data_IF_069620801716
#
_entry.id   IF_069620801716
#
_cell.length_a   1.000
_cell.length_b   1.000
_cell.length_c   1.000
_cell.angle_alpha   90.00
_cell.angle_beta   90.00
_cell.angle_gamma   90.00
#
_symmetry.space_group_name_H-M   'P 1'
#
loop_
_entity.id
_entity.type
_entity.pdbx_description
1 polymer ?
#
# COMPACT_ATOMS: atom_id res chain seq x y z
N UNK A 1 -4.80 -3.12 32.27
CA UNK A 1 -4.71 -2.50 30.72
C UNK A 1 -5.29 -1.36 30.37
N UNK A 2 -4.73 0.21 30.23
CA UNK A 2 -5.44 0.79 30.01
C UNK A 2 -5.09 1.10 28.12
N UNK A 3 -6.12 0.91 27.71
CA UNK A 3 -5.56 1.12 26.24
C UNK A 3 -6.36 2.96 26.05
N UNK A 4 -5.21 3.69 26.24
CA UNK A 4 -5.29 4.60 25.32
C UNK A 4 -5.88 4.57 24.30
N UNK A 5 -7.00 4.50 23.43
CA UNK A 5 -7.27 4.78 22.44
C UNK A 5 -7.34 6.62 22.11
N UNK A 6 -6.06 6.86 21.94
CA UNK A 6 -6.23 8.48 21.11
C UNK A 6 -7.45 8.43 20.39
N UNK A 7 -7.83 8.64 20.34
CA UNK A 7 -9.09 9.22 19.21
C UNK A 7 -8.71 10.04 18.08
N UNK A 8 -8.17 9.38 16.93
CA UNK A 8 -7.58 9.56 15.93
C UNK A 8 -8.77 11.13 14.74
N UNK A 9 -8.12 12.06 14.50
CA UNK A 9 -8.90 12.75 14.37
C UNK A 9 -9.27 12.24 12.76
N UNK A 10 -11.21 12.22 12.25
CA UNK A 10 -11.05 11.74 11.05
C UNK A 10 -9.96 12.80 9.69
N UNK A 11 -9.89 11.68 8.92
CA UNK A 11 -8.96 12.12 7.86
C UNK A 11 -7.48 12.02 8.23
N UNK A 12 -6.75 12.20 9.29
CA UNK A 12 -5.45 12.12 10.00
C UNK A 12 -4.66 11.05 9.12
N UNK A 13 -5.05 10.16 8.10
CA UNK A 13 -4.18 9.49 7.95
C UNK A 13 -4.45 9.68 6.05
N UNK A 14 -4.97 10.26 6.14
CA UNK A 14 -5.21 10.52 4.55
C UNK A 14 -4.44 11.69 4.27
N UNK A 15 -4.79 12.61 5.08
CA UNK A 15 -4.31 14.29 5.21
C UNK A 15 -2.74 13.91 5.42
N UNK A 16 -1.64 13.27 6.38
CA UNK A 16 -0.51 12.56 6.15
C UNK A 16 -0.29 11.96 5.22
N UNK A 17 -0.68 10.75 4.62
CA UNK A 17 -0.51 10.07 3.34
C UNK A 17 -0.35 10.86 2.27
N UNK A 18 -1.20 11.89 2.10
CA UNK A 18 -1.52 12.89 1.14
C UNK A 18 -0.08 13.80 0.73
N UNK A 19 0.31 14.57 2.32
CA UNK A 19 1.60 15.18 2.46
C UNK A 19 2.69 14.59 2.46
N UNK A 20 2.96 13.27 2.68
CA UNK A 20 4.43 12.59 2.52
C UNK A 20 4.64 11.79 1.03
N UNK A 21 3.72 11.74 0.94
CA UNK A 21 3.32 10.61 -1.01
C UNK A 21 2.74 11.43 -1.94
N UNK A 22 1.71 12.65 -1.92
CA UNK A 22 1.07 12.97 -2.93
C UNK A 22 -0.21 11.53 -3.30
N UNK A 23 -0.14 10.45 -2.66
CA UNK A 23 -1.34 9.77 -2.80
C UNK A 23 -2.15 9.80 -2.12
N UNK A 24 -3.57 10.19 -3.00
CA UNK A 24 -4.70 10.24 -2.08
C UNK A 24 -5.43 8.39 -2.41
N UNK A 25 -6.07 8.62 -0.66
CA UNK A 25 -6.76 7.38 -0.31
C UNK A 25 -7.99 7.19 0.56
N UNK A 26 -8.78 6.26 0.63
CA UNK A 26 -9.70 6.72 1.70
C UNK A 26 -8.30 6.19 3.36
N UNK A 27 -9.28 6.32 4.07
CA UNK A 27 -8.60 6.58 5.51
C UNK A 27 -8.39 5.22 5.97
N UNK A 28 -8.94 4.20 5.74
CA UNK A 28 -7.83 2.63 5.77
C UNK A 28 -7.16 2.29 4.86
N UNK A 29 -7.54 2.81 3.89
CA UNK A 29 -5.88 2.50 2.78
C UNK A 29 -5.43 3.39 3.16
N UNK A 30 -4.95 4.91 3.63
CA UNK A 30 -4.02 5.22 3.71
C UNK A 30 -3.01 4.74 5.31
N UNK A 31 -4.10 4.40 6.56
CA UNK A 31 -3.82 3.67 7.32
C UNK A 31 -2.41 2.72 6.76
N UNK A 32 -3.14 1.98 5.82
CA UNK A 32 -2.33 0.66 5.68
C UNK A 32 -0.89 0.92 4.84
N UNK A 33 -1.27 2.02 3.52
CA UNK A 33 0.14 1.98 3.29
C UNK A 33 1.14 3.28 4.00
N UNK A 34 0.43 3.95 5.21
CA UNK A 34 1.79 4.50 6.07
C UNK A 34 2.04 3.43 7.02
N UNK A 35 1.25 2.56 6.99
CA UNK A 35 2.18 1.07 8.02
C UNK A 35 2.84 0.23 7.01
N UNK A 36 2.90 0.62 6.18
CA UNK A 36 3.90 -0.45 5.33
C UNK A 36 5.17 0.92 5.06
N UNK A 37 5.17 2.45 4.30
CA UNK A 37 6.36 3.03 4.68
C UNK A 37 6.83 2.65 5.94
N UNK A 38 5.89 2.71 7.31
CA UNK A 38 6.52 2.71 8.35
C UNK A 38 7.83 1.64 8.39
N UNK A 39 7.37 0.43 7.83
CA UNK A 39 8.25 -0.87 8.31
C UNK A 39 9.52 -0.50 7.41
N UNK A 40 9.41 -0.13 6.15
CA UNK A 40 10.14 -0.10 5.28
C UNK A 40 11.30 0.90 5.32
N UNK A 41 10.80 2.15 6.58
CA UNK A 41 11.94 2.98 6.98
C UNK A 41 12.32 1.65 8.19
N UNK A 42 11.82 1.35 9.25
CA UNK A 42 12.39 0.40 9.99
C UNK A 42 13.33 -0.31 9.36
N UNK A 43 13.20 -0.87 8.12
CA UNK A 43 14.31 -1.98 7.38
C UNK A 43 15.56 -1.17 6.97
N UNK A 44 15.16 -0.05 6.25
CA UNK A 44 16.50 1.35 6.00
C UNK A 44 16.78 1.23 7.55
N UNK A 45 16.60 1.50 8.37
CA UNK A 45 17.36 1.81 10.15
C UNK A 45 17.98 0.73 10.29
N UNK A 46 17.40 -0.74 10.35
CA UNK A 46 18.25 -1.75 10.64
C UNK A 46 19.45 -2.40 9.49
N UNK A 47 19.20 -2.44 8.34
CA UNK A 47 20.31 -2.30 7.32
C UNK A 47 21.71 -1.17 7.32
N UNK A 48 21.58 -0.24 8.02
CA UNK A 48 22.78 0.48 9.07
C UNK A 48 22.60 1.76 7.69
N UNK A 49 21.51 2.13 7.59
CA UNK A 49 21.46 3.29 6.73
C UNK A 49 21.49 4.46 7.62
N UNK A 50 21.78 5.78 7.64
CA UNK A 50 22.06 7.00 8.17
C UNK A 50 20.30 7.06 8.89
N UNK A 51 19.73 7.86 9.70
CA UNK A 51 18.32 7.49 10.28
C UNK A 51 17.72 8.70 8.91
N UNK A 52 17.04 8.43 8.16
CA UNK A 52 16.33 9.11 7.40
C UNK A 52 15.04 10.12 7.96
N UNK A 53 14.58 11.34 7.50
CA UNK A 53 13.56 12.02 7.77
C UNK A 53 12.59 11.13 7.08
N UNK A 54 10.67 11.24 7.86
CA UNK A 54 9.93 10.74 7.25
C UNK A 54 9.35 10.87 5.62
N UNK A 55 9.61 12.27 5.19
CA UNK A 55 9.91 12.40 4.12
C UNK A 55 10.83 12.05 3.27
N UNK A 56 11.81 11.51 3.43
CA UNK A 56 13.05 10.56 2.55
C UNK A 56 12.46 9.17 2.64
N UNK A 57 12.07 9.06 3.83
CA UNK A 57 11.72 7.14 3.55
C UNK A 57 10.62 7.10 2.64
N UNK A 58 9.54 8.48 2.80
CA UNK A 58 8.53 7.90 1.74
C UNK A 58 8.70 7.95 0.42
N UNK A 59 9.52 9.00 -0.04
CA UNK A 59 10.05 9.23 -1.44
C UNK A 59 10.61 7.90 -1.73
N UNK A 60 11.88 7.35 -0.84
CA UNK A 60 12.18 6.07 -1.24
C UNK A 60 11.00 4.81 -1.47
N UNK A 61 10.18 5.08 -0.35
CA UNK A 61 9.24 3.75 -0.30
C UNK A 61 8.03 3.86 -1.35
N UNK A 62 8.32 5.28 -2.26
CA UNK A 62 7.37 5.03 -3.58
C UNK A 62 8.30 4.92 -4.25
N UNK A 63 9.64 5.11 -4.89
CA UNK A 63 9.67 5.12 -5.90
C UNK A 63 10.79 3.48 -5.79
N UNK A 64 10.69 2.68 -4.98
CA UNK A 64 11.44 1.22 -4.23
C UNK A 64 10.78 0.46 -4.62
N UNK A 65 9.36 0.74 -4.26
CA UNK A 65 8.34 -0.23 -3.49
C UNK A 65 6.87 -0.18 -4.63
N UNK A 66 6.57 1.05 -4.10
CA UNK A 66 4.76 1.63 -4.59
C UNK A 66 5.02 1.36 -6.09
N UNK A 67 5.61 2.44 -6.60
CA UNK A 67 5.51 2.65 -8.03
C UNK A 67 6.64 1.46 -8.84
N UNK A 68 7.31 0.62 -8.80
CA UNK A 68 7.41 -0.45 -9.16
C UNK A 68 6.19 -1.49 -9.04
N UNK A 69 5.98 -1.58 -8.22
CA UNK A 69 4.50 -2.96 -7.85
C UNK A 69 3.36 -2.25 -9.19
N UNK A 70 3.33 -1.29 -8.87
CA UNK A 70 2.15 -0.35 -9.53
C UNK A 70 2.75 -0.83 -11.14
N UNK A 71 3.89 0.08 -11.44
CA UNK A 71 4.34 -0.37 -12.63
C UNK A 71 4.14 -1.99 -13.77
N UNK A 72 4.03 -2.74 -12.64
CA UNK A 72 4.04 -4.43 -13.02
C UNK A 72 2.39 -4.73 -13.15
N UNK A 73 1.37 -4.12 -13.30
CA UNK A 73 0.51 -4.08 -13.53
C UNK A 73 -0.01 -3.85 -15.17
N UNK A 74 -0.60 -5.05 -15.86
CA UNK A 74 -0.80 -4.79 -17.05
C UNK A 74 -1.73 -3.47 -17.24
N UNK A 75 -1.45 -2.68 -18.07
CA UNK A 75 -1.63 -1.12 -18.54
C UNK A 75 -2.94 -1.62 -18.33
N UNK A 76 -3.70 -2.64 -19.17
CA UNK A 76 -4.57 -2.69 -19.30
C UNK A 76 -6.14 -2.78 -18.05
N UNK A 77 -5.19 -3.14 -17.40
CA UNK A 77 -5.93 -3.67 -15.60
C UNK A 77 -5.70 -1.95 -15.08
N UNK A 78 -5.14 -1.03 -15.15
CA UNK A 78 -4.81 -0.28 -14.28
C UNK A 78 -5.66 0.74 -14.02
N UNK A 79 -6.49 0.83 -15.21
CA UNK A 79 -7.83 1.88 -15.08
C UNK A 79 -9.02 1.34 -14.42
N UNK A 80 -8.90 -0.06 -14.09
CA UNK A 80 -9.67 -0.43 -13.20
C UNK A 80 -9.86 -0.39 -11.30
N UNK A 81 -8.85 0.27 -10.56
CA UNK A 81 -9.17 0.83 -9.66
C UNK A 81 -7.91 2.24 -9.59
N UNK A 82 -7.82 2.86 -8.51
CA UNK A 82 -6.81 3.66 -8.26
C UNK A 82 -5.62 2.98 -7.84
N UNK A 83 -4.52 3.35 -7.97
CA UNK A 83 -2.99 2.64 -7.76
C UNK A 83 -3.02 2.49 -6.51
N UNK A 84 -3.13 3.70 -5.34
CA UNK A 84 -3.41 3.37 -3.82
C UNK A 84 -4.12 2.36 -3.47
N UNK A 85 -5.74 1.86 -4.01
CA UNK A 85 -6.49 1.01 -3.82
C UNK A 85 -5.47 -0.51 -4.10
N UNK A 86 -5.29 -0.43 -5.17
CA UNK A 86 -4.45 -1.79 -5.99
C UNK A 86 -3.67 -1.80 -5.26
N UNK A 87 -2.71 -1.13 -5.16
CA UNK A 87 -1.68 -1.66 -4.03
C UNK A 87 -1.93 -1.40 -1.95
N UNK A 88 -3.08 -1.00 -1.95
CA UNK A 88 -3.81 -1.81 -0.33
C UNK A 88 -4.11 -3.04 -0.83
N UNK A 89 -4.94 -3.62 -1.82
CA UNK A 89 -5.64 -4.75 -2.29
C UNK A 89 -4.32 -5.56 -2.77
N UNK A 90 -3.23 -5.38 -3.09
CA UNK A 90 -1.92 -6.72 -2.85
C UNK A 90 -1.07 -6.62 -1.60
N UNK A 91 -1.05 -5.60 -1.01
CA UNK A 91 -1.02 -5.93 0.54
C UNK A 91 -1.95 -6.90 1.83
N UNK A 92 -3.05 -6.76 0.84
CA UNK A 92 -4.23 -7.71 1.93
C UNK A 92 -4.10 -8.99 1.26
N UNK A 93 -4.22 -9.11 -0.14
CA UNK A 93 -3.61 -10.41 -0.85
C UNK A 93 -2.74 -10.98 -0.23
N UNK A 94 -1.62 -10.65 -0.25
CA UNK A 94 -0.32 -10.62 0.34
C UNK A 94 -0.68 -11.37 1.90
N UNK A 95 -0.87 -10.51 2.48
CA UNK A 95 -1.49 -11.42 3.98
C UNK A 95 -1.89 -12.45 4.51
N UNK A 96 -3.11 -12.65 3.48
CA UNK A 96 -3.99 -13.83 2.98
C UNK A 96 -3.32 -14.94 2.56
N UNK A 97 -2.39 -15.14 1.41
CA UNK A 97 -1.49 -15.67 0.94
C UNK A 97 -0.41 -16.33 1.72
N UNK A 98 0.24 -15.21 3.02
CA UNK A 98 1.05 -15.89 3.50
C UNK A 98 0.54 -16.31 4.50
N UNK A 99 -0.44 -15.98 5.30
CA UNK A 99 -1.61 -16.99 6.17
C UNK A 99 -1.68 -18.56 5.57
N UNK A 100 -2.05 -18.67 4.34
CA UNK A 100 -2.44 -20.11 4.03
C UNK A 100 -1.12 -20.58 3.57
N UNK A 101 0.18 -19.77 3.30
CA UNK A 101 1.66 -20.52 2.76
C UNK A 101 2.34 -20.70 4.63
N UNK A 102 1.99 -20.09 5.69
CA UNK A 102 2.34 -20.43 7.11
C UNK A 102 3.91 -19.71 6.83
N UNK A 103 4.24 -18.87 5.83
CA UNK A 103 5.32 -17.57 5.90
C UNK A 103 5.04 -16.61 4.87
N UNK A 104 5.40 -15.66 4.94
CA UNK A 104 5.54 -14.77 3.73
C UNK A 104 6.05 -14.95 2.34
N UNK A 105 5.03 -14.86 1.42
CA UNK A 105 5.01 -15.08 -0.09
C UNK A 105 5.89 -13.93 -0.84
N UNK A 106 6.16 -13.07 0.24
CA UNK A 106 6.67 -11.68 -0.66
C UNK A 106 5.55 -11.08 -1.72
N UNK A 107 5.73 -9.61 -2.26
CA UNK A 107 5.59 -8.82 -2.40
C UNK A 107 5.27 -8.90 -4.22
N UNK A 108 6.09 -9.52 -4.85
CA UNK A 108 6.11 -9.84 -6.14
C UNK A 108 5.29 -11.21 -6.76
N UNK A 109 5.16 -11.79 -5.72
CA UNK A 109 4.48 -13.24 -5.85
C UNK A 109 2.65 -13.00 -5.61
N UNK A 110 2.50 -12.14 -4.45
CA UNK A 110 1.18 -11.41 -4.29
C UNK A 110 0.86 -10.64 -5.64
N UNK A 111 1.60 -9.81 -5.83
CA UNK A 111 1.07 -8.64 -6.91
C UNK A 111 0.48 -9.64 -8.15
N UNK A 112 1.44 -10.54 -8.64
CA UNK A 112 1.14 -11.47 -9.84
C UNK A 112 -0.40 -12.02 -9.35
N UNK A 113 -0.38 -12.98 -8.14
CA UNK A 113 -1.75 -13.45 -7.95
C UNK A 113 -2.68 -12.67 -7.64
N UNK A 114 -2.69 -11.61 -7.32
CA UNK A 114 -3.54 -10.71 -7.10
C UNK A 114 -4.71 -10.26 -8.28
N UNK A 115 -3.32 -9.56 -9.28
CA UNK A 115 -3.78 -9.74 -11.04
C UNK A 115 -4.29 -11.00 -11.77
N UNK A 116 -4.20 -11.69 -11.42
CA UNK A 116 -4.52 -12.98 -12.57
C UNK A 116 -6.29 -13.50 -11.16
N UNK A 117 -5.64 -13.40 -10.29
CA UNK A 117 -7.18 -14.25 -9.30
C UNK A 117 -8.45 -13.06 -8.89
N UNK A 118 -7.63 -11.53 -8.77
CA UNK A 118 -8.87 -10.71 -8.54
C UNK A 118 -8.62 -9.70 -9.44
N UNK A 119 -7.84 -9.19 -9.88
CA UNK A 119 -8.00 -7.72 -10.81
C UNK A 119 -8.74 -7.66 -12.23
N UNK A 120 -8.04 -8.85 -12.49
CA UNK A 120 -8.69 -9.28 -13.94
C UNK A 120 -10.14 -9.42 -13.82
N UNK A 121 -10.45 -10.21 -13.13
CA UNK A 121 -12.01 -10.72 -12.78
C UNK A 121 -13.00 -9.79 -12.00
N UNK A 122 -12.22 -8.57 -11.67
CA UNK A 122 -12.98 -7.15 -11.26
C UNK A 122 -13.80 -6.40 -12.29
N UNK A 123 -15.27 -6.09 -12.21
CA UNK A 123 -15.57 -4.87 -12.91
C UNK A 123 -14.80 -4.12 -13.47
N UNK A 124 -14.75 -3.36 -14.72
CA UNK A 124 -14.35 -2.14 -14.70
C UNK A 124 -14.67 -1.09 -13.89
N UNK A 125 -14.32 -0.26 -13.43
CA UNK A 125 -14.98 1.30 -12.33
C UNK A 125 -15.47 1.78 -13.01
N UNK A 126 -16.21 1.52 -14.36
CA UNK A 126 -17.34 2.73 -14.90
C UNK A 126 -18.04 3.53 -13.90
N UNK A 127 -17.05 4.88 -14.33
CA UNK A 127 -17.67 6.42 -13.92
C UNK A 127 -19.08 6.22 -13.23
N UNK A 128 -18.97 6.89 -11.98
CA UNK A 128 -20.17 7.79 -11.46
C UNK A 128 -21.33 7.82 -12.37
N UNK A 129 -22.17 7.43 -12.61
CA UNK A 129 -23.19 7.61 -13.62
C UNK A 129 -23.43 9.42 -13.18
N UNK A 130 -23.29 9.97 -13.71
CA UNK A 130 -23.93 11.51 -13.42
C UNK A 130 -23.85 12.25 -14.84
#
# INVERSE_FOLDING_TARGET
LRLHSKVVEPGHHRRRLLRLTGLDAQENQARRLLNDLTRYKAYLERTGDAPVSDAAAAGRWLSEIFEPTIASIPPELLGKRAAAEIFHEILEHRWFLSERAGRDVGLKKATQSYVDQILRKAPDEKLPLV
#
